data_IF_308934710692
#
_entry.id   IF_308934710692
#
_cell.length_a   1.000
_cell.length_b   1.000
_cell.length_c   1.000
_cell.angle_alpha   90.00
_cell.angle_beta   90.00
_cell.angle_gamma   90.00
#
_symmetry.space_group_name_H-M   'P 1'
#
loop_
_entity.id
_entity.type
_entity.pdbx_description
1 polymer ?
#
# COMPACT_ATOMS: atom_id res chain seq x y z
N UNK A 1 -45.84 -50.83 30.91
CA UNK A 1 -46.10 -49.04 30.59
C UNK A 1 -44.52 -48.29 30.56
N UNK A 2 -43.70 -48.70 29.28
CA UNK A 2 -42.57 -48.85 28.83
C UNK A 2 -42.67 -46.98 28.99
N UNK A 3 -41.63 -46.39 29.43
CA UNK A 3 -41.59 -44.62 29.09
C UNK A 3 -40.70 -44.69 28.25
N UNK A 4 -40.79 -43.83 27.86
CA UNK A 4 -39.62 -42.69 26.57
C UNK A 4 -38.81 -42.08 26.72
N UNK A 5 -37.52 -42.58 27.17
CA UNK A 5 -36.55 -41.59 27.47
C UNK A 5 -36.20 -40.60 26.43
N UNK A 6 -36.78 -39.47 26.88
CA UNK A 6 -36.14 -38.15 26.21
C UNK A 6 -34.68 -37.99 25.85
N UNK A 7 -34.84 -37.36 24.29
CA UNK A 7 -33.39 -37.20 23.76
C UNK A 7 -32.56 -36.57 24.66
N UNK A 8 -31.09 -36.46 24.21
CA UNK A 8 -30.19 -36.02 24.76
C UNK A 8 -28.94 -35.64 23.93
N UNK A 9 -28.97 -34.73 22.87
CA UNK A 9 -27.70 -35.14 22.07
C UNK A 9 -27.52 -34.16 20.69
N UNK A 10 -28.51 -33.50 20.39
CA UNK A 10 -28.35 -32.57 19.13
C UNK A 10 -28.34 -30.85 19.73
N UNK A 11 -27.78 -30.83 21.11
CA UNK A 11 -27.55 -29.76 21.57
C UNK A 11 -25.94 -28.84 21.36
N UNK A 12 -25.27 -29.70 20.84
CA UNK A 12 -23.57 -29.59 20.83
C UNK A 12 -23.28 -29.17 19.52
N UNK A 13 -24.05 -29.61 18.78
CA UNK A 13 -23.79 -28.99 17.04
C UNK A 13 -23.64 -28.06 16.58
N UNK A 14 -24.92 -27.69 16.22
CA UNK A 14 -25.03 -26.23 16.09
C UNK A 14 -23.97 -24.90 17.07
N UNK A 15 -23.38 -25.17 18.37
CA UNK A 15 -23.36 -24.34 18.96
C UNK A 15 -21.28 -24.25 18.33
N UNK A 16 -21.00 -25.31 18.38
CA UNK A 16 -19.34 -25.62 17.95
C UNK A 16 -19.50 -24.89 16.45
N UNK A 17 -20.26 -24.94 15.60
CA UNK A 17 -20.35 -24.59 14.24
C UNK A 17 -20.48 -22.49 14.35
N UNK A 18 -21.02 -22.28 15.29
CA UNK A 18 -20.66 -20.83 15.78
C UNK A 18 -19.97 -19.94 16.47
N UNK A 19 -18.93 -20.64 17.20
CA UNK A 19 -18.07 -20.63 17.74
C UNK A 19 -16.86 -20.22 16.78
N UNK A 20 -16.79 -20.86 16.13
CA UNK A 20 -16.13 -21.16 14.97
C UNK A 20 -16.32 -19.74 13.89
N UNK A 21 -17.69 -19.79 13.60
CA UNK A 21 -17.93 -18.41 12.20
C UNK A 21 -17.76 -17.17 12.78
N UNK A 22 -17.93 -16.56 14.18
CA UNK A 22 -17.62 -15.43 14.54
C UNK A 22 -16.34 -14.79 13.85
N UNK A 23 -15.15 -15.94 14.95
CA UNK A 23 -14.01 -15.24 14.68
C UNK A 23 -13.25 -15.33 13.51
N UNK A 24 -14.27 -16.66 11.94
CA UNK A 24 -13.73 -16.23 10.85
C UNK A 24 -14.92 -15.06 10.00
N UNK A 25 -15.66 -14.68 10.29
CA UNK A 25 -16.37 -13.12 10.03
C UNK A 25 -15.62 -12.16 10.48
N UNK A 26 -14.67 -12.10 11.45
CA UNK A 26 -14.41 -10.85 11.79
C UNK A 26 -12.85 -11.11 11.27
N UNK A 27 -12.39 -11.77 11.23
CA UNK A 27 -11.19 -11.81 10.25
C UNK A 27 -10.91 -11.72 8.93
N UNK A 28 -11.99 -11.74 8.61
CA UNK A 28 -12.81 -11.55 6.89
C UNK A 28 -12.70 -9.94 6.79
N UNK A 29 -13.60 -9.55 7.95
CA UNK A 29 -13.61 -7.82 7.81
C UNK A 29 -12.29 -6.97 8.30
N UNK A 30 -11.33 -7.94 8.98
CA UNK A 30 -9.82 -7.65 9.37
C UNK A 30 -9.09 -7.43 7.99
N UNK A 31 -9.17 -8.59 7.34
CA UNK A 31 -8.40 -8.20 6.07
C UNK A 31 -9.51 -7.85 5.33
N UNK A 32 -10.44 -7.30 5.23
CA UNK A 32 -10.79 -6.18 4.10
C UNK A 32 -10.45 -4.67 4.96
N UNK A 33 -10.00 -4.48 5.86
CA UNK A 33 -9.94 -3.52 6.55
C UNK A 33 -8.33 -3.39 6.20
N UNK A 34 -7.67 -4.52 6.23
CA UNK A 34 -5.88 -4.45 5.94
C UNK A 34 -5.60 -4.68 4.24
N UNK A 35 -6.65 -5.06 3.41
CA UNK A 35 -6.18 -4.59 2.16
C UNK A 35 -6.88 -3.01 1.67
N UNK A 36 -7.51 -2.11 2.37
CA UNK A 36 -7.99 -0.86 2.49
C UNK A 36 -6.49 -0.09 2.92
N UNK A 37 -5.83 -0.45 3.95
CA UNK A 37 -4.77 0.27 4.21
C UNK A 37 -3.18 0.13 3.10
N UNK A 38 -3.52 -0.95 3.15
CA UNK A 38 -2.54 -1.69 1.88
C UNK A 38 -2.45 -0.73 0.58
N UNK A 39 -3.36 -0.58 0.35
CA UNK A 39 -3.90 0.27 -1.23
C UNK A 39 -3.82 1.53 -0.70
N UNK A 40 -3.97 2.20 0.01
CA UNK A 40 -4.20 3.18 1.17
C UNK A 40 -2.56 3.87 0.62
N UNK A 41 -1.75 2.89 1.68
CA UNK A 41 0.09 3.18 1.31
C UNK A 41 0.31 3.20 0.15
N UNK A 42 -0.30 2.41 -1.28
CA UNK A 42 0.38 1.65 -2.51
C UNK A 42 0.17 3.13 -3.35
N UNK A 43 -1.66 3.90 -2.81
CA UNK A 43 -1.59 5.19 -4.00
C UNK A 43 -0.50 6.52 -3.39
N UNK A 44 -0.44 6.15 -2.31
CA UNK A 44 0.72 7.14 -1.78
C UNK A 44 1.90 7.21 -2.00
N UNK A 45 2.75 6.03 -2.20
CA UNK A 45 3.80 5.82 -3.12
C UNK A 45 3.97 5.96 -4.38
N UNK A 46 2.56 5.52 -4.90
CA UNK A 46 2.30 6.11 -6.13
C UNK A 46 2.63 7.50 -6.51
N UNK A 47 2.06 8.05 -5.66
CA UNK A 47 1.60 9.75 -5.87
C UNK A 47 3.30 10.23 -6.02
N UNK A 48 3.69 10.20 -4.74
CA UNK A 48 5.06 10.26 -3.78
C UNK A 48 6.41 10.00 -5.31
N UNK A 49 6.21 8.91 -5.57
CA UNK A 49 6.98 8.74 -7.08
C UNK A 49 6.67 9.54 -8.41
N UNK A 50 5.49 9.67 -8.57
CA UNK A 50 5.12 10.07 -9.44
C UNK A 50 6.00 11.58 -9.84
N UNK A 51 5.03 12.49 -8.93
CA UNK A 51 6.01 13.71 -8.03
C UNK A 51 7.88 13.73 -7.68
N UNK A 52 8.13 12.96 -7.42
CA UNK A 52 9.50 12.68 -7.26
C UNK A 52 10.28 12.16 -8.95
N UNK A 53 9.96 12.23 -9.66
CA UNK A 53 10.28 11.64 -10.96
C UNK A 53 9.80 13.47 -11.59
N UNK A 54 9.13 13.80 -11.42
CA UNK A 54 8.68 14.78 -12.10
C UNK A 54 9.24 16.63 -11.68
N UNK A 55 10.33 16.43 -10.59
CA UNK A 55 10.60 17.05 -10.05
C UNK A 55 12.54 16.48 -10.28
N UNK A 56 12.44 15.44 -10.20
CA UNK A 56 13.87 15.07 -11.28
C UNK A 56 14.07 15.34 -12.49
N UNK A 57 13.27 15.34 -13.08
CA UNK A 57 13.23 15.07 -14.76
C UNK A 57 13.49 16.77 -15.09
N UNK A 58 13.28 17.79 -14.30
CA UNK A 58 13.22 18.95 -14.76
C UNK A 58 15.44 19.58 -14.31
N UNK A 59 15.32 20.01 -16.09
CA UNK A 59 16.37 20.80 -15.95
C UNK A 59 17.39 21.38 -14.87
N UNK A 60 18.65 21.01 -14.29
CA UNK A 60 18.93 21.77 -13.56
C UNK A 60 18.57 20.79 -11.73
N UNK A 61 17.84 20.13 -12.22
CA UNK A 61 17.63 19.13 -11.18
C UNK A 61 18.75 18.40 -10.51
N UNK A 62 18.03 17.77 -9.46
CA UNK A 62 19.51 16.40 -9.07
C UNK A 62 18.01 15.38 -8.39
N UNK A 63 19.05 14.22 -8.61
CA UNK A 63 17.84 12.83 -7.95
C UNK A 63 17.79 13.13 -6.10
N UNK A 64 18.89 13.88 -5.55
CA UNK A 64 18.20 14.21 -4.26
C UNK A 64 17.04 15.33 -4.08
N UNK A 65 17.04 16.06 -5.12
CA UNK A 65 15.71 16.85 -4.97
C UNK A 65 14.49 16.15 -5.35
N UNK A 66 14.23 15.06 -6.40
CA UNK A 66 13.44 13.84 -6.28
C UNK A 66 13.03 13.42 -4.96
N UNK A 67 14.52 12.67 -3.84
CA UNK A 67 14.18 12.24 -3.05
C UNK A 67 13.30 12.62 -1.65
N UNK A 68 13.56 14.18 -1.55
CA UNK A 68 13.25 15.29 -0.78
C UNK A 68 11.88 15.49 -1.41
N UNK A 69 11.46 15.57 -2.31
CA UNK A 69 9.98 15.70 -2.85
C UNK A 69 9.18 14.78 -2.08
N UNK A 70 9.57 13.13 -3.13
CA UNK A 70 9.02 11.80 -2.28
C UNK A 70 8.93 12.60 -1.12
N UNK A 71 9.46 12.52 0.03
CA UNK A 71 9.73 12.51 1.38
C UNK A 71 8.44 13.48 2.12
N UNK A 72 8.53 14.92 0.96
CA UNK A 72 7.25 15.74 1.43
C UNK A 72 6.45 15.40 1.28
N UNK A 73 5.80 14.49 0.21
CA UNK A 73 4.98 13.86 -0.26
C UNK A 73 4.00 12.80 0.66
N UNK A 74 4.58 12.17 1.03
CA UNK A 74 4.75 11.16 1.96
C UNK A 74 4.27 11.49 3.77
N UNK A 75 5.20 12.87 3.67
CA UNK A 75 4.97 13.35 5.12
C UNK A 75 3.71 14.13 4.92
N UNK A 76 3.26 14.59 4.26
CA UNK A 76 1.86 15.61 3.68
C UNK A 76 0.98 14.79 3.68
N UNK A 77 0.86 13.12 3.34
CA UNK A 77 -0.27 11.88 3.77
C UNK A 77 -0.28 11.64 4.90
N UNK A 78 0.31 11.95 5.73
CA UNK A 78 0.21 11.02 7.35
C UNK A 78 0.96 9.96 7.48
N UNK A 79 1.81 9.39 6.28
CA UNK A 79 2.28 8.38 6.68
C UNK A 79 4.21 8.57 6.52
N UNK A 80 4.04 6.96 6.92
CA UNK A 80 5.94 7.28 6.52
C UNK A 80 6.89 6.54 6.03
N UNK A 81 7.21 7.35 5.26
CA UNK A 81 8.46 7.02 4.54
C UNK A 81 9.71 5.61 4.73
N UNK A 82 9.54 4.83 3.99
CA UNK A 82 10.43 3.73 4.68
C UNK A 82 12.04 3.57 3.78
N UNK A 83 11.78 4.29 2.46
CA UNK A 83 12.87 4.94 1.79
C UNK A 83 12.78 5.48 0.37
N UNK A 84 13.25 6.05 -0.27
CA UNK A 84 13.12 6.43 -1.68
C UNK A 84 14.59 6.51 -2.17
N UNK A 85 14.35 5.93 -3.55
CA UNK A 85 15.50 5.78 -4.45
C UNK A 85 15.55 6.54 -5.88
N UNK A 86 16.06 7.26 -6.28
CA UNK A 86 15.91 8.15 -7.74
C UNK A 86 17.10 7.88 -8.17
N UNK A 87 16.95 7.43 -9.46
CA UNK A 87 18.12 7.26 -10.31
C UNK A 87 17.91 8.11 -11.37
N UNK A 88 18.81 8.55 -12.05
CA UNK A 88 18.84 9.74 -13.17
C UNK A 88 20.02 9.29 -14.78
N UNK A 89 19.19 9.61 -15.73
CA UNK A 89 20.49 9.17 -17.46
C UNK A 89 19.02 10.04 -18.44
N UNK A 90 18.52 9.23 -19.19
CA UNK A 90 17.69 10.03 -20.25
C UNK A 90 16.51 9.52 -19.71
N UNK A 91 16.99 8.47 -19.17
CA UNK A 91 15.06 8.53 -18.29
C UNK A 91 15.80 8.44 -16.92
N UNK A 92 14.78 9.48 -15.91
CA UNK A 92 14.17 9.47 -14.37
C UNK A 92 13.40 8.45 -14.06
N UNK A 93 14.13 7.53 -12.87
CA UNK A 93 13.04 6.53 -12.26
C UNK A 93 13.06 6.60 -11.00
N UNK A 94 11.99 6.74 -9.89
CA UNK A 94 11.81 7.31 -8.63
C UNK A 94 11.35 5.49 -8.17
N UNK A 95 12.03 5.26 -7.11
CA UNK A 95 10.97 3.82 -6.50
C UNK A 95 11.25 4.37 -5.03
N UNK A 96 9.93 4.58 -4.68
CA UNK A 96 9.32 4.97 -3.20
C UNK A 96 8.38 4.20 -2.12
N UNK A 97 9.13 3.64 -1.38
CA UNK A 97 8.34 2.64 -0.15
C UNK A 97 8.18 3.32 1.25
N UNK A 98 7.04 3.02 1.36
CA UNK A 98 5.88 3.51 2.20
C UNK A 98 5.87 2.80 3.26
N UNK A 99 5.60 2.84 4.23
CA UNK A 99 5.30 1.72 5.66
C UNK A 99 3.44 1.59 5.72
N UNK A 100 3.11 0.18 5.99
CA UNK A 100 1.88 -0.19 6.24
C UNK A 100 1.45 -0.50 7.45
N UNK A 101 0.63 -0.11 7.78
CA UNK A 101 -0.04 -0.32 9.37
C UNK A 101 -0.10 -1.39 9.20
N UNK A 102 0.35 -2.35 10.47
CA UNK A 102 -0.18 -3.93 10.60
C UNK A 102 -1.12 -4.08 11.66
N UNK A 103 -2.40 -4.45 11.04
CA UNK A 103 -3.11 -4.84 12.06
C UNK A 103 -3.40 -6.44 12.15
N UNK A 104 -3.37 -7.09 10.91
CA UNK A 104 -3.38 -8.49 10.67
C UNK A 104 -2.06 -9.29 11.01
N UNK A 105 -1.14 -10.32 11.37
CA UNK A 105 -0.55 -10.69 11.74
C UNK A 105 0.28 -11.34 10.13
N UNK A 106 1.36 -11.27 9.67
CA UNK A 106 1.79 -12.23 8.36
C UNK A 106 2.00 -11.42 7.23
N UNK A 107 1.11 -10.01 7.66
CA UNK A 107 1.05 -8.97 6.52
C UNK A 107 2.02 -8.14 6.19
N UNK A 108 2.57 -7.53 4.86
CA UNK A 108 3.32 -7.10 4.13
C UNK A 108 3.54 -5.46 5.32
N UNK A 109 4.52 -5.09 5.92
CA UNK A 109 4.78 -3.68 6.70
C UNK A 109 5.24 -2.31 5.69
N UNK A 110 5.60 -2.75 4.76
CA UNK A 110 5.59 -2.01 3.51
C UNK A 110 5.12 -2.09 2.60
N UNK A 111 4.90 -1.12 1.35
CA UNK A 111 4.58 -0.90 -0.03
C UNK A 111 5.53 -0.28 -0.80
N UNK A 112 6.07 -1.23 -1.89
CA UNK A 112 6.94 -0.02 -3.11
C UNK A 112 6.49 0.13 -3.85
N UNK A 113 6.70 1.12 -4.91
CA UNK A 113 5.99 1.91 -6.08
C UNK A 113 7.19 2.31 -6.84
N UNK A 114 7.25 1.87 -7.98
CA UNK A 114 8.41 2.43 -9.00
C UNK A 114 7.58 3.60 -9.91
N UNK A 115 8.01 4.62 -10.50
CA UNK A 115 7.46 5.69 -11.58
C UNK A 115 8.84 5.96 -12.46
N UNK A 116 8.25 6.52 -13.49
CA UNK A 116 9.65 6.57 -14.61
C UNK A 116 9.11 7.48 -15.22
N UNK A 117 9.76 8.61 -15.88
CA UNK A 117 9.64 9.56 -16.53
C UNK A 117 10.80 10.00 -17.77
N UNK A 118 10.48 10.45 -19.19
CA UNK A 118 11.41 10.70 -19.61
C UNK A 118 12.27 11.89 -19.24
N UNK A 119 13.45 12.40 -19.32
CA UNK A 119 13.87 13.87 -18.86
C UNK A 119 13.68 14.79 -20.28
N UNK A 120 13.08 16.15 -20.06
CA UNK A 120 12.92 17.17 -20.31
C UNK A 120 14.10 17.60 -21.19
N UNK A 121 13.73 17.54 -22.95
CA UNK A 121 15.14 17.97 -23.88
C UNK A 121 13.60 19.06 -24.71
N UNK A 122 14.09 20.24 -24.52
CA UNK A 122 13.30 20.93 -25.66
C UNK A 122 13.57 20.70 -27.26
N UNK A 123 12.60 20.60 -27.78
CA UNK A 123 13.08 20.67 -29.21
C UNK A 123 12.41 22.23 -29.86
N UNK A 124 13.70 23.27 -30.06
CA UNK A 124 13.19 24.63 -30.56
C UNK A 124 12.46 24.64 -31.66
N UNK A 125 10.97 25.76 -31.23
CA UNK A 125 10.01 26.05 -32.72
C UNK A 125 10.63 26.65 -33.92
N UNK A 126 12.03 26.49 -33.77
CA UNK A 126 12.41 27.20 -34.98
C UNK A 126 12.93 26.00 -36.44
N UNK A 127 12.35 24.83 -36.13
CA UNK A 127 12.92 23.99 -37.00
C UNK A 127 11.72 22.76 -37.66
N UNK A 128 10.48 23.78 -37.79
CA UNK A 128 9.26 23.28 -37.95
C UNK A 128 8.63 23.64 -39.41
#
# INVERSE_FOLDING_TARGET
>A
MGVPVGGVGDRGEGVVGYVILVPVVLFITMLGVQAAVYFHAANIAQHAGTRAVSVASRRGSSPASGVREAASVVAESGSSLVGADVSGGESVSASVTVRVARVVPFFPESVTRRARAPKERFIPEDER
#
